data_IF_567972929263
#
_entry.id   IF_567972929263
#
_cell.length_a   1.000
_cell.length_b   1.000
_cell.length_c   1.000
_cell.angle_alpha   90.00
_cell.angle_beta   90.00
_cell.angle_gamma   90.00
#
_symmetry.space_group_name_H-M   'P 1'
#
loop_
_entity.id
_entity.type
_entity.pdbx_description
1 polymer ?
#
# COMPACT_ATOMS: atom_id res chain seq x y z
N UNK A 1 6.76 0.66 -15.84
CA UNK A 1 7.45 0.84 -14.11
C UNK A 1 7.74 1.80 -13.70
N UNK A 2 7.24 3.39 -13.82
CA UNK A 2 7.40 4.50 -12.95
C UNK A 2 6.17 4.84 -12.40
N UNK A 3 4.91 4.14 -13.48
CA UNK A 3 3.66 5.01 -12.84
C UNK A 3 2.99 3.97 -11.33
N UNK A 4 3.17 2.38 -11.16
CA UNK A 4 2.83 1.87 -10.44
C UNK A 4 3.40 2.36 -8.75
N UNK A 5 4.77 2.72 -9.04
CA UNK A 5 4.98 3.42 -7.82
C UNK A 5 5.31 4.97 -7.51
N UNK A 6 4.55 5.33 -8.06
CA UNK A 6 3.72 6.94 -8.14
C UNK A 6 2.03 6.29 -7.44
N UNK A 7 1.53 5.14 -7.16
CA UNK A 7 0.34 4.69 -6.77
C UNK A 7 0.14 4.57 -5.53
N UNK A 8 1.04 4.04 -4.83
CA UNK A 8 1.29 3.64 -3.88
C UNK A 8 2.23 4.02 -2.61
N UNK A 9 1.79 4.26 -1.31
CA UNK A 9 3.11 5.25 -0.93
C UNK A 9 2.83 3.89 0.60
N UNK A 10 4.11 4.49 1.44
CA UNK A 10 4.01 3.95 2.65
C UNK A 10 4.15 5.05 3.26
N UNK A 11 2.83 4.86 4.24
CA UNK A 11 2.07 6.00 5.24
C UNK A 11 1.64 5.79 6.63
N UNK A 12 2.56 6.93 7.67
CA UNK A 12 2.20 6.19 9.28
C UNK A 12 0.81 6.93 9.41
N UNK A 13 0.08 6.12 10.03
CA UNK A 13 -1.61 6.25 11.02
C UNK A 13 -2.12 6.27 11.57
N UNK A 14 -2.96 6.74 12.65
CA UNK A 14 -3.13 6.32 14.00
C UNK A 14 -2.60 4.70 14.91
N UNK A 15 -2.83 4.29 14.32
CA UNK A 15 -2.85 2.69 14.62
C UNK A 15 -2.15 1.88 14.33
N UNK A 16 -1.00 2.15 13.34
CA UNK A 16 0.41 1.76 12.75
C UNK A 16 0.62 2.27 11.28
N UNK A 17 1.03 1.19 10.43
CA UNK A 17 1.76 1.95 9.14
C UNK A 17 0.79 1.16 7.90
N UNK A 18 0.29 1.99 6.81
CA UNK A 18 -0.47 1.17 6.04
C UNK A 18 0.16 1.51 4.88
N UNK A 19 -0.40 0.91 3.38
CA UNK A 19 0.42 0.97 2.18
C UNK A 19 -1.13 2.17 1.79
N UNK A 20 -0.69 3.59 1.61
CA UNK A 20 -1.93 4.72 0.80
C UNK A 20 -1.89 4.51 -0.79
N UNK A 21 -3.08 4.08 -1.20
CA UNK A 21 -3.41 4.00 -2.88
C UNK A 21 -3.68 5.72 -2.68
N UNK A 22 -3.08 6.71 -3.86
CA UNK A 22 -3.10 7.86 -4.04
C UNK A 22 -4.45 8.03 -4.82
N UNK A 23 -5.16 7.21 -5.72
CA UNK A 23 -6.19 7.31 -6.53
C UNK A 23 -7.59 6.94 -6.09
N UNK A 24 -7.32 5.71 -4.38
CA UNK A 24 -8.65 5.77 -3.46
C UNK A 24 -8.51 6.34 -2.48
N UNK A 25 -7.51 7.29 -2.54
CA UNK A 25 -7.29 8.30 -1.28
C UNK A 25 -7.65 7.67 0.23
N UNK A 26 -7.13 6.46 0.09
CA UNK A 26 -7.15 5.44 1.54
C UNK A 26 -6.41 4.11 1.38
N UNK A 27 -6.24 3.43 2.45
CA UNK A 27 -5.39 2.45 2.35
C UNK A 27 -5.94 1.45 1.17
N UNK A 28 -4.65 0.84 0.92
CA UNK A 28 -4.62 -0.28 -0.35
C UNK A 28 -5.83 -1.18 -0.45
N UNK A 29 -6.28 -1.12 -1.58
CA UNK A 29 -7.13 -3.14 -0.97
C UNK A 29 -6.42 -4.12 -1.73
N UNK A 30 -6.19 -5.43 -0.77
CA UNK A 30 -5.82 -6.66 -0.90
C UNK A 30 -6.18 -7.20 -1.84
N UNK A 31 -5.83 -8.71 -2.67
CA UNK A 31 -6.60 -9.01 -3.69
C UNK A 31 -7.47 -10.06 -2.71
N UNK A 32 -6.71 -10.75 -1.13
CA UNK A 32 -7.34 -11.29 -0.43
C UNK A 32 -8.92 -10.23 0.18
N UNK A 33 -9.36 -8.84 0.04
CA UNK A 33 -10.43 -8.39 0.41
C UNK A 33 -9.71 -7.39 1.08
N UNK A 34 -8.48 -7.53 1.66
CA UNK A 34 -8.39 -6.71 3.10
C UNK A 34 -7.61 -5.30 3.14
N UNK A 35 -7.88 -4.73 3.75
CA UNK A 35 -7.01 -3.08 3.54
C UNK A 35 -5.82 -3.42 3.96
N UNK A 36 -4.39 -2.90 3.09
CA UNK A 36 -3.13 -2.71 3.68
C UNK A 36 -2.79 -1.74 4.82
N UNK A 37 -3.46 -1.67 6.42
CA UNK A 37 -3.75 -0.93 7.26
C UNK A 37 -3.03 -2.15 8.81
N UNK A 38 -2.75 -0.96 9.48
CA UNK A 38 -2.43 -1.28 10.86
C UNK A 38 -1.22 -2.42 10.83
N UNK A 39 -0.50 -2.15 9.90
CA UNK A 39 0.93 -2.81 9.36
C UNK A 39 2.00 -2.53 10.34
N UNK A 40 2.80 -3.05 10.87
CA UNK A 40 4.50 -2.56 11.06
C UNK A 40 4.98 -2.14 9.27
N UNK A 41 5.65 -1.47 9.58
CA UNK A 41 7.12 -0.16 7.91
C UNK A 41 6.96 -1.25 7.21
N UNK A 42 7.75 -2.25 7.84
CA UNK A 42 8.55 -3.50 7.25
C UNK A 42 7.47 -4.16 6.09
N UNK A 43 6.19 -4.56 6.82
CA UNK A 43 5.22 -5.53 6.32
C UNK A 43 4.28 -4.46 5.24
N UNK A 44 4.56 -2.99 5.40
CA UNK A 44 3.90 -1.80 4.48
C UNK A 44 4.52 -1.49 3.00
N UNK A 45 6.40 -1.44 3.51
CA UNK A 45 6.84 -1.82 2.15
C UNK A 45 7.43 -3.12 1.71
N UNK A 46 6.65 -4.01 2.04
CA UNK A 46 6.97 -5.09 1.41
C UNK A 46 5.13 -5.39 0.41
N UNK A 47 4.26 -5.02 0.84
CA UNK A 47 2.79 -4.76 0.42
C UNK A 47 3.34 -4.05 -1.06
N UNK A 48 3.59 -2.63 -0.63
CA UNK A 48 3.71 -1.30 -1.78
C UNK A 48 4.64 -1.96 -2.32
N UNK A 49 5.52 -3.01 -2.86
CA UNK A 49 6.52 -3.67 -3.44
C UNK A 49 5.45 -4.92 -4.35
N UNK A 50 4.73 -5.53 -3.45
CA UNK A 50 4.26 -6.28 -4.22
C UNK A 50 3.12 -5.93 -5.16
N UNK A 51 2.05 -4.84 -4.55
CA UNK A 51 1.27 -3.97 -5.25
C UNK A 51 1.89 -3.42 -6.75
N UNK A 52 2.99 -2.68 -6.24
CA UNK A 52 3.34 -2.24 -7.39
C UNK A 52 3.88 -3.42 -9.05
N UNK A 53 4.33 -4.15 -8.41
CA UNK A 53 4.65 -5.25 -9.47
C UNK A 53 2.93 -6.20 -9.58
N UNK A 54 1.75 -5.72 -9.17
CA UNK A 54 0.65 -6.18 -9.65
C UNK A 54 0.35 -5.33 -11.04
N UNK A 55 0.20 -4.24 -10.91
CA UNK A 55 0.07 -2.92 -12.01
C UNK A 55 0.64 -2.98 -13.17
N UNK A 56 2.15 -3.60 -12.98
CA UNK A 56 2.70 -3.94 -14.23
C UNK A 56 2.01 -4.90 -15.51
#
# INVERSE_FOLDING_TARGET
>A
MELAAQRFIVRQGTIGWMVYDRERKGPALLRNGDWAEKLSREEAERIKGLLANQVS
#
